data_IF_507008174156
#
_entry.id   IF_507008174156
#
_cell.length_a   1.000
_cell.length_b   1.000
_cell.length_c   1.000
_cell.angle_alpha   90.00
_cell.angle_beta   90.00
_cell.angle_gamma   90.00
#
_symmetry.space_group_name_H-M   'P 1'
#
loop_
_entity.id
_entity.type
_entity.pdbx_description
1 polymer ?
#
# COMPACT_ATOMS: atom_id res chain seq x y z
N UNK A 1 -22.40 0.98 -11.13
CA UNK A 1 -21.89 2.08 -11.30
C UNK A 1 -20.52 2.64 -11.74
N UNK A 2 -19.82 3.55 -12.91
CA UNK A 2 -18.63 3.85 -13.60
C UNK A 2 -18.05 4.68 -12.46
N UNK A 3 -16.88 3.99 -11.83
CA UNK A 3 -16.50 4.43 -10.17
C UNK A 3 -14.83 4.90 -11.03
N UNK A 4 -14.51 6.20 -10.59
CA UNK A 4 -13.05 6.82 -10.66
C UNK A 4 -12.07 7.37 -8.96
N UNK A 5 -11.54 6.48 -8.74
CA UNK A 5 -10.88 6.56 -7.50
C UNK A 5 -9.52 7.13 -7.43
N UNK A 6 -9.33 8.01 -7.12
CA UNK A 6 -8.24 9.36 -6.50
C UNK A 6 -7.27 8.46 -5.17
N UNK A 7 -6.34 8.08 -5.43
CA UNK A 7 -5.95 7.67 -4.75
C UNK A 7 -4.44 8.17 -4.28
N UNK A 8 -4.47 8.95 -3.29
CA UNK A 8 -3.38 9.34 -2.31
C UNK A 8 -2.56 8.48 -2.16
N UNK A 9 -1.41 8.07 -2.87
CA UNK A 9 -0.36 7.08 -2.34
C UNK A 9 0.67 7.04 -1.43
N UNK A 10 0.79 8.30 -0.83
CA UNK A 10 1.50 8.53 -0.03
C UNK A 10 0.48 8.50 1.67
N UNK A 11 -0.36 9.24 1.42
CA UNK A 11 -1.57 9.24 2.79
C UNK A 11 -2.17 7.85 2.70
N UNK A 12 -2.24 6.68 1.70
CA UNK A 12 -2.54 5.42 1.69
C UNK A 12 -1.23 4.80 2.36
N UNK A 13 -0.01 4.78 1.75
CA UNK A 13 1.39 4.30 2.97
C UNK A 13 1.37 4.80 4.12
N UNK A 14 1.50 6.13 4.30
CA UNK A 14 1.75 6.31 5.90
C UNK A 14 0.23 5.96 6.93
N UNK A 15 -0.45 5.68 6.35
CA UNK A 15 -1.45 5.28 6.97
C UNK A 15 -2.46 4.11 6.98
N UNK A 16 -1.63 3.20 6.27
CA UNK A 16 -2.12 1.30 6.23
C UNK A 16 -1.17 0.76 5.68
N UNK A 17 -0.22 1.44 5.50
CA UNK A 17 1.12 0.29 4.27
C UNK A 17 2.34 0.64 5.29
N UNK A 18 2.69 1.63 6.06
CA UNK A 18 4.11 1.61 6.84
C UNK A 18 3.85 0.76 7.98
N UNK A 19 5.18 0.02 7.82
CA UNK A 19 5.42 -0.88 9.22
C UNK A 19 4.42 -1.80 9.34
N UNK A 20 3.79 -2.31 7.69
CA UNK A 20 2.70 -3.69 8.04
C UNK A 20 3.64 -4.25 6.93
N UNK A 21 3.42 -5.72 6.57
CA UNK A 21 3.54 -6.28 5.56
C UNK A 21 2.59 -6.26 4.17
N UNK A 22 1.77 -5.23 4.36
CA UNK A 22 1.04 -5.22 3.34
C UNK A 22 1.45 -4.89 2.36
N UNK A 23 2.22 -4.24 1.75
CA UNK A 23 2.56 -3.29 1.22
C UNK A 23 2.79 -4.06 -0.65
N UNK A 24 1.96 -5.19 -0.83
CA UNK A 24 2.42 -5.48 -2.08
C UNK A 24 0.50 -5.91 -2.30
N UNK A 25 0.15 -4.55 -2.13
CA UNK A 25 -1.56 -4.50 -2.23
C UNK A 25 -1.88 -4.60 -3.81
N UNK A 26 -2.72 -5.21 -4.14
CA UNK A 26 -3.86 -5.02 -5.16
C UNK A 26 -4.88 -4.27 -4.71
N UNK A 27 -4.45 -2.90 -4.97
CA UNK A 27 -5.79 -1.96 -5.23
C UNK A 27 -7.08 -2.07 -5.93
N UNK A 28 -7.02 -3.25 -7.02
CA UNK A 28 -8.17 -3.18 -7.62
C UNK A 28 -9.34 -4.30 -6.67
N UNK A 29 -8.39 -5.32 -6.19
CA UNK A 29 -9.05 -6.26 -5.57
C UNK A 29 -9.48 -5.72 -4.28
N UNK A 30 -8.40 -4.69 -3.80
CA UNK A 30 -9.00 -3.89 -2.12
C UNK A 30 -10.42 -3.49 -2.47
N UNK A 31 -10.50 -2.03 -3.53
CA UNK A 31 -11.67 -1.40 -3.60
C UNK A 31 -13.17 -1.82 -4.20
N UNK A 32 -12.89 -2.85 -5.10
CA UNK A 32 -13.53 -4.21 -5.67
C UNK A 32 -14.56 -4.48 -4.45
N UNK A 33 -13.67 -5.68 -3.94
CA UNK A 33 -14.27 -6.10 -3.63
C UNK A 33 -14.57 -6.07 -1.63
N UNK A 34 -14.15 -4.60 -1.09
CA UNK A 34 -14.12 -4.47 0.26
C UNK A 34 -14.76 -3.19 0.33
N UNK A 35 -14.28 -1.98 -0.08
CA UNK A 35 -14.61 -0.85 0.05
C UNK A 35 -15.61 -0.59 -0.66
N UNK A 36 -15.63 -0.86 -1.94
CA UNK A 36 -16.85 -0.12 -2.82
C UNK A 36 -18.03 -0.72 -2.59
N UNK A 37 -18.28 -2.41 -2.16
CA UNK A 37 -19.38 -3.01 -1.49
C UNK A 37 -20.17 -2.43 -0.36
N UNK A 38 -19.25 -1.73 0.46
CA UNK A 38 -20.02 -0.97 1.54
C UNK A 38 -20.49 0.06 1.98
N UNK A 39 -20.26 1.13 0.31
CA UNK A 39 -20.93 2.14 0.15
C UNK A 39 -22.69 2.54 -0.77
N UNK A 40 -22.69 0.97 -1.01
CA UNK A 40 -24.07 1.29 -1.88
C UNK A 40 -24.14 -0.49 -1.92
N UNK A 41 -25.50 -0.90 -2.36
CA UNK A 41 -25.90 -1.96 -2.58
C UNK A 41 -25.93 -2.13 -4.26
N UNK A 42 -26.11 -1.42 -4.79
CA UNK A 42 -25.79 -1.28 -6.26
C UNK A 42 -24.33 -1.88 -7.00
N UNK A 43 -24.90 -3.03 -7.78
CA UNK A 43 -23.35 -3.67 -8.28
C UNK A 43 -22.72 -2.99 -8.78
N UNK A 44 -21.23 -3.25 -8.75
CA UNK A 44 -20.67 -2.87 -9.43
C UNK A 44 -19.81 -4.05 -10.17
N UNK A 45 -19.54 -3.09 -11.56
CA UNK A 45 -18.90 -4.17 -12.52
C UNK A 45 -16.87 -3.88 -12.23
N UNK A 46 -16.48 -5.05 -13.20
CA UNK A 46 -15.18 -5.07 -12.50
C UNK A 46 -14.79 -3.87 -13.51
N UNK A 47 -14.88 -3.51 -15.53
CA UNK A 47 -14.63 -3.14 -16.07
C UNK A 47 -15.06 -1.25 -15.41
N UNK A 48 -16.29 -0.94 -14.98
CA UNK A 48 -16.76 0.14 -14.57
C UNK A 48 -15.63 1.07 -13.24
N UNK A 49 -14.77 0.40 -13.24
CA UNK A 49 -13.93 0.84 -12.44
C UNK A 49 -12.38 1.18 -12.72
N UNK A 50 -12.03 2.58 -12.67
CA UNK A 50 -11.17 3.33 -12.89
C UNK A 50 -10.50 3.74 -11.78
N UNK A 51 -8.63 3.64 -11.42
CA UNK A 51 -7.87 3.87 -10.24
C UNK A 51 -6.72 4.99 -11.24
N UNK A 52 -6.79 6.14 -10.21
CA UNK A 52 -5.40 7.06 -10.66
C UNK A 52 -5.05 7.27 -9.40
N UNK A 53 -3.85 6.69 -9.39
CA UNK A 53 -2.90 6.60 -8.06
C UNK A 53 -1.88 7.33 -8.56
N UNK A 54 -1.60 8.02 -7.52
CA UNK A 54 -0.97 9.77 -7.02
C UNK A 54 0.04 9.28 -6.09
N UNK A 55 1.25 9.89 -6.91
CA UNK A 55 2.27 9.02 -5.47
C UNK A 55 3.96 9.88 -6.09
N UNK A 56 4.97 10.17 -5.36
CA UNK A 56 6.04 10.45 -6.11
C UNK A 56 7.26 9.58 -5.77
N UNK A 57 8.48 9.39 -6.89
CA UNK A 57 9.20 8.42 -6.39
C UNK A 57 9.98 8.27 -5.54
N UNK A 58 10.99 7.85 -4.45
CA UNK A 58 11.16 8.07 -3.58
C UNK A 58 12.94 8.22 -3.71
N UNK A 59 13.14 9.24 -3.49
CA UNK A 59 14.58 10.29 -3.89
C UNK A 59 15.38 8.85 -3.20
N UNK A 60 16.83 8.55 -3.33
CA UNK A 60 17.66 7.82 -3.39
C UNK A 60 18.52 7.83 -1.72
N UNK A 61 18.48 9.54 -2.27
CA UNK A 61 19.71 10.21 -0.98
C UNK A 61 18.81 10.14 0.20
N UNK A 62 17.47 10.39 0.58
CA UNK A 62 16.14 10.63 2.03
C UNK A 62 16.41 9.13 1.88
N UNK A 63 16.42 8.31 1.30
CA UNK A 63 15.64 6.35 1.41
C UNK A 63 16.39 6.03 2.52
N UNK A 64 15.59 5.26 3.32
CA UNK A 64 16.16 4.59 5.02
C UNK A 64 16.74 3.35 4.75
N UNK A 65 16.49 2.56 3.29
CA UNK A 65 16.68 1.72 2.85
C UNK A 65 17.37 1.83 1.44
N UNK A 66 18.80 1.20 0.72
CA UNK A 66 19.07 0.94 -0.33
C UNK A 66 18.14 0.58 -1.54
N UNK A 67 17.51 -0.66 -1.04
CA UNK A 67 16.51 -1.08 -1.92
C UNK A 67 15.28 -0.14 -1.82
N UNK A 68 14.73 0.64 -1.09
CA UNK A 68 13.27 1.22 -1.31
C UNK A 68 13.14 1.72 -2.58
N UNK A 69 13.63 2.42 -3.18
CA UNK A 69 13.68 2.93 -4.46
C UNK A 69 12.97 1.70 -5.57
N UNK A 70 13.80 0.57 -5.39
CA UNK A 70 13.77 -0.37 -6.01
C UNK A 70 12.14 -1.41 -6.03
N UNK A 71 12.56 -1.45 -4.61
CA UNK A 71 10.99 -2.04 -4.31
C UNK A 71 9.87 -1.56 -4.36
N UNK A 72 9.96 -0.01 -4.67
CA UNK A 72 8.35 1.05 -4.67
C UNK A 72 8.40 0.81 -6.36
N UNK A 73 9.29 0.94 -7.44
CA UNK A 73 9.80 0.83 -9.07
C UNK A 73 8.84 -0.54 -8.82
N UNK A 74 9.43 -1.78 -8.53
CA UNK A 74 8.87 -3.23 -8.81
C UNK A 74 7.25 -2.86 -8.38
N UNK A 75 7.00 -2.65 -7.14
CA UNK A 75 5.31 -2.45 -6.97
C UNK A 75 4.90 -2.03 -8.15
N UNK A 76 5.25 -0.69 -8.52
CA UNK A 76 4.30 0.28 -9.75
C UNK A 76 4.32 -0.65 -10.79
N UNK A 77 5.44 -1.44 -11.01
CA UNK A 77 5.00 -2.42 -12.40
C UNK A 77 4.35 -3.19 -12.30
N UNK A 78 4.35 -4.00 -11.15
CA UNK A 78 3.15 -5.42 -10.49
C UNK A 78 1.89 -4.79 -10.82
N UNK A 79 1.35 -3.11 -10.05
CA UNK A 79 0.36 -2.31 -10.42
C UNK A 79 -0.34 -2.46 -11.73
N UNK A 80 0.77 -1.83 -13.05
CA UNK A 80 0.56 -2.22 -14.15
C UNK A 80 0.62 -3.67 -14.77
N UNK A 81 1.36 -4.98 -14.42
CA UNK A 81 1.04 -6.00 -15.17
C UNK A 81 -0.54 -6.50 -14.51
N UNK A 82 -0.91 -6.22 -13.63
CA UNK A 82 -2.08 -6.93 -12.85
C UNK A 82 -3.15 -6.07 -13.10
N UNK A 83 -3.55 -5.13 -13.89
CA UNK A 83 -4.54 -3.69 -14.54
C UNK A 83 -4.48 -4.00 -15.95
N UNK A 84 -5.47 -4.03 -16.28
CA UNK A 84 -5.55 -3.41 -18.06
C UNK A 84 -5.44 -1.90 -17.87
N UNK A 85 -4.63 -1.70 -19.21
CA UNK A 85 -4.28 -0.04 -19.19
C UNK A 85 -5.12 0.79 -18.88
N UNK A 86 -6.47 0.75 -19.80
CA UNK A 86 -7.23 1.60 -19.13
C UNK A 86 -7.87 1.80 -18.19
N UNK A 87 -7.64 0.78 -16.80
CA UNK A 87 -8.14 0.94 -15.56
C UNK A 87 -6.98 1.63 -14.76
N UNK A 88 -6.04 1.59 -14.78
CA UNK A 88 -4.93 1.73 -13.68
C UNK A 88 -3.92 3.38 -14.42
N UNK A 89 -4.18 4.22 -14.10
CA UNK A 89 -3.39 4.91 -14.10
C UNK A 89 -2.25 6.08 -13.09
N UNK A 90 -1.23 5.76 -12.96
CA UNK A 90 -0.08 6.30 -12.15
C UNK A 90 0.55 7.49 -12.36
N UNK A 91 0.05 8.68 -11.60
CA UNK A 91 0.32 10.05 -11.72
C UNK A 91 1.64 10.36 -10.80
N UNK A 92 2.80 10.81 -11.45
CA UNK A 92 3.79 11.30 -10.57
C UNK A 92 4.13 12.80 -10.37
N UNK A 93 4.12 12.99 -8.80
CA UNK A 93 4.78 14.48 -8.29
C UNK A 93 6.24 13.97 -8.70
N UNK A 94 6.86 14.70 -7.49
CA UNK A 94 8.12 14.39 -6.67
C UNK A 94 8.59 14.84 -5.44
N UNK A 95 9.61 14.68 -5.08
CA UNK A 95 10.14 15.46 -3.67
C UNK A 95 11.16 16.48 -3.69
N UNK A 96 11.23 17.60 -3.32
CA UNK A 96 11.82 18.50 -3.19
C UNK A 96 12.88 18.32 -1.77
N UNK A 97 13.98 18.24 -2.08
CA UNK A 97 15.05 17.56 -0.82
C UNK A 97 15.36 19.74 -0.77
N UNK A 98 15.13 19.91 0.32
CA UNK A 98 15.66 21.40 0.42
C UNK A 98 16.62 21.78 1.78
N UNK A 99 17.98 22.44 1.88
CA UNK A 99 18.05 22.38 3.35
C UNK A 99 17.27 23.37 3.94
N UNK A 100 16.69 23.67 4.82
CA UNK A 100 15.98 24.87 5.28
C UNK A 100 16.42 25.19 6.78
N UNK A 101 15.80 25.96 7.60
CA UNK A 101 16.20 26.43 9.18
C UNK A 101 14.49 25.94 9.69
N UNK A 102 14.62 25.45 10.67
CA UNK A 102 13.01 25.47 11.24
C UNK A 102 13.33 25.52 13.40
N UNK A 103 12.50 25.41 13.63
CA UNK A 103 12.52 25.66 15.62
C UNK A 103 12.44 24.04 16.14
N UNK A 104 13.51 23.88 16.49
CA UNK A 104 13.80 22.76 16.88
C UNK A 104 12.92 22.32 18.60
N UNK A 105 12.25 21.19 18.59
CA UNK A 105 11.40 20.92 20.02
C UNK A 105 12.43 21.16 20.87
N UNK A 106 11.85 21.79 22.07
CA UNK A 106 12.46 21.39 23.50
C UNK A 106 12.24 20.25 24.05
N UNK A 107 13.20 19.76 23.95
CA UNK A 107 12.95 18.36 25.04
C UNK A 107 12.52 18.55 26.40
N UNK A 108 12.91 19.07 27.21
CA UNK A 108 12.53 19.86 28.41
C UNK A 108 11.51 20.34 28.73
N UNK A 109 10.95 20.70 27.75
CA UNK A 109 10.02 21.66 27.76
C UNK A 109 8.81 21.82 26.24
N UNK A 110 8.25 20.79 26.06
CA UNK A 110 7.12 20.98 24.90
C UNK A 110 6.37 21.01 24.61
N UNK A 111 5.58 22.00 25.35
CA UNK A 111 4.93 23.32 25.79
C UNK A 111 5.46 24.94 25.08
N UNK A 112 6.94 25.10 25.09
CA UNK A 112 7.76 26.03 24.75
C UNK A 112 6.94 26.52 23.10
N UNK A 113 6.95 27.77 22.82
CA UNK A 113 6.49 28.13 21.63
C UNK A 113 7.53 28.43 20.51
N UNK A 114 7.40 27.81 19.73
CA UNK A 114 8.76 27.71 18.31
C UNK A 114 9.53 28.20 18.24
N UNK A 115 9.09 30.29 18.57
CA UNK A 115 9.49 31.30 18.04
C UNK A 115 11.03 31.48 19.66
N UNK A 116 10.66 30.41 20.85
CA UNK A 116 11.68 30.49 21.60
C UNK A 116 12.34 29.60 21.75
N UNK A 117 12.26 28.87 20.75
CA UNK A 117 13.20 27.34 20.48
C UNK A 117 14.27 27.57 19.62
N UNK A 118 15.56 26.79 19.74
CA UNK A 118 16.38 26.60 19.00
C UNK A 118 16.13 26.71 17.49
N UNK A 119 16.64 27.56 16.67
CA UNK A 119 16.85 27.39 15.00
C UNK A 119 17.90 27.01 14.60
N UNK A 120 17.22 25.71 13.78
CA UNK A 120 18.07 24.73 13.66
C UNK A 120 18.50 24.37 11.64
N UNK A 121 19.25 24.12 11.27
CA UNK A 121 19.62 23.67 9.56
C UNK A 121 19.05 22.28 9.83
N UNK A 122 17.86 21.93 8.95
CA UNK A 122 17.49 20.97 8.78
C UNK A 122 17.13 20.39 7.29
N UNK A 123 17.50 18.98 6.33
CA UNK A 123 16.98 18.44 5.62
C UNK A 123 15.21 18.50 5.93
N UNK A 124 14.48 19.26 4.38
CA UNK A 124 13.39 19.12 4.93
C UNK A 124 13.14 18.15 3.10
N UNK A 125 12.49 17.26 3.99
CA UNK A 125 11.81 16.28 2.46
C UNK A 125 10.47 16.67 2.10
N UNK A 126 10.10 17.21 1.16
CA UNK A 126 9.18 17.73 1.13
C UNK A 126 8.04 16.97 -0.52
N UNK A 127 7.12 15.88 -0.42
CA UNK A 127 5.99 15.69 -1.51
C UNK A 127 5.91 16.67 -1.97
N UNK A 128 5.75 17.14 -2.96
CA UNK A 128 5.24 18.35 -4.26
C UNK A 128 4.06 17.43 -5.57
N UNK A 129 3.44 18.45 -5.73
CA UNK A 129 2.23 18.01 -6.86
C UNK A 129 0.86 16.84 -6.47
N UNK A 130 1.26 16.31 -5.70
CA UNK A 130 -0.09 15.35 -5.32
C UNK A 130 -1.42 15.90 -4.91
N UNK A 131 -1.24 16.73 -4.39
CA UNK A 131 -2.78 17.54 -3.78
C UNK A 131 -3.41 18.14 -5.34
N UNK A 132 -2.07 18.98 -5.90
CA UNK A 132 -3.03 19.63 -7.44
C UNK A 132 -3.06 18.52 -8.39
N UNK A 133 -2.47 17.83 -8.50
CA UNK A 133 -2.50 16.98 -9.45
C UNK A 133 -3.97 16.45 -9.09
N UNK A 134 -3.82 15.68 -7.65
CA UNK A 134 -5.25 15.28 -7.38
C UNK A 134 -6.66 16.07 -7.80
N UNK A 135 -6.22 16.86 -7.21
CA UNK A 135 -7.81 18.29 -7.80
C UNK A 135 -7.57 18.62 -8.67
N UNK A 136 -6.50 18.81 -9.37
CA UNK A 136 -6.63 18.97 -11.11
C UNK A 136 -7.74 18.24 -12.13
N UNK A 137 -7.07 16.59 -11.84
CA UNK A 137 -7.72 15.52 -12.68
C UNK A 137 -8.74 15.35 -12.50
N UNK A 138 -9.30 15.01 -11.05
CA UNK A 138 -10.53 14.73 -10.31
C UNK A 138 -11.64 15.93 -10.70
N UNK A 139 -11.62 17.05 -10.91
CA UNK A 139 -12.37 18.31 -11.04
C UNK A 139 -12.66 18.20 -12.81
N UNK A 140 -10.80 17.78 -13.86
CA UNK A 140 -11.27 17.69 -15.26
C UNK A 140 -12.14 16.43 -15.85
N UNK A 141 -11.87 15.24 -14.89
CA UNK A 141 -12.87 13.80 -15.23
C UNK A 141 -14.18 14.09 -14.90
N UNK A 142 -14.47 14.59 -14.19
CA UNK A 142 -16.08 15.61 -13.41
C UNK A 142 -16.41 16.21 -14.16
N UNK A 143 -15.92 17.08 -14.85
CA UNK A 143 -16.66 18.17 -16.15
C UNK A 143 -16.65 17.73 -17.58
N UNK A 144 -15.35 16.43 -17.82
CA UNK A 144 -15.63 16.30 -19.07
C UNK A 144 -16.14 14.66 -19.13
N UNK A 145 -16.08 13.73 -18.01
CA UNK A 145 -16.43 12.59 -18.26
C UNK A 145 -18.19 12.45 -17.84
N UNK A 146 -19.29 12.46 -18.62
CA UNK A 146 -20.95 12.32 -18.70
C UNK A 146 -20.99 11.10 -18.20
N UNK A 147 -20.23 10.07 -18.66
CA UNK A 147 -20.54 8.88 -18.07
C UNK A 147 -20.02 8.26 -16.26
N UNK A 148 -19.27 9.57 -16.06
CA UNK A 148 -19.11 9.14 -14.73
C UNK A 148 -20.06 9.10 -13.79
N UNK A 149 -20.12 8.22 -12.46
CA UNK A 149 -21.64 7.96 -11.72
C UNK A 149 -21.16 8.39 -10.29
N UNK A 150 -19.42 7.97 -10.55
CA UNK A 150 -19.01 8.00 -8.85
C UNK A 150 -17.61 8.69 -8.86
N UNK A 151 -17.44 9.53 -7.98
CA UNK A 151 -15.74 9.56 -7.30
C UNK A 151 -15.41 9.24 -6.49
N UNK A 152 -13.92 8.67 -6.41
CA UNK A 152 -13.89 7.84 -4.91
C UNK A 152 -12.70 9.00 -4.42
N UNK A 153 -12.41 9.64 -3.06
CA UNK A 153 -10.97 10.04 -2.88
C UNK A 153 -10.41 8.87 -1.79
N UNK A 154 -9.33 8.99 -1.61
CA UNK A 154 -9.12 7.94 -0.71
C UNK A 154 -7.46 9.01 0.07
N UNK A 155 -7.72 9.73 0.70
CA UNK A 155 -6.76 10.71 1.06
C UNK A 155 -7.79 11.09 2.77
N UNK A 156 -6.65 11.50 4.10
CA UNK A 156 -7.13 12.12 4.95
C UNK A 156 -6.34 13.53 5.14
N UNK A 157 -6.41 14.31 3.33
CA UNK A 157 -5.49 15.28 3.43
C UNK A 157 -6.91 16.54 3.34
N UNK A 158 -6.67 17.23 4.32
CA UNK A 158 -7.53 18.43 4.25
C UNK A 158 -7.40 19.54 3.52
N UNK A 159 -6.32 19.67 2.67
CA UNK A 159 -5.65 20.87 1.39
C UNK A 159 -6.97 20.41 0.41
N UNK A 160 -7.41 18.90 0.15
CA UNK A 160 -8.52 18.49 -1.01
C UNK A 160 -10.14 19.16 -0.67
N UNK A 161 -10.54 19.94 0.59
CA UNK A 161 -11.25 20.08 1.08
C UNK A 161 -11.62 20.50 -0.25
N UNK A 162 -11.34 22.01 -0.91
CA UNK A 162 -11.58 22.96 -1.75
C UNK A 162 -12.34 21.99 -3.01
N UNK A 163 -11.44 20.90 -4.01
CA UNK A 163 -11.80 20.61 -4.41
C UNK A 163 -13.37 19.80 -4.49
N UNK A 164 -13.26 18.62 -3.44
CA UNK A 164 -14.30 18.16 -2.72
C UNK A 164 -15.71 18.70 -2.83
N UNK A 165 -15.53 20.23 -2.30
CA UNK A 165 -16.50 21.38 -2.40
C UNK A 165 -17.06 21.60 -3.71
N UNK A 166 -16.45 21.85 -4.52
CA UNK A 166 -16.01 22.32 -5.95
C UNK A 166 -17.45 21.13 -6.93
N UNK A 167 -16.44 20.06 -6.61
CA UNK A 167 -16.98 18.95 -7.04
C UNK A 167 -19.11 18.39 -7.07
N UNK A 168 -18.99 18.82 -5.19
CA UNK A 168 -20.49 18.32 -4.74
C UNK A 168 -21.14 19.28 -5.72
N UNK A 169 -20.26 20.63 -5.95
CA UNK A 169 -21.79 21.82 -6.55
C UNK A 169 -22.32 21.42 -7.66
N UNK A 170 -21.05 20.88 -8.44
CA UNK A 170 -21.70 20.43 -9.83
C UNK A 170 -23.20 19.24 -9.45
N UNK A 171 -22.97 18.38 -9.01
CA UNK A 171 -24.62 17.63 -8.33
C UNK A 171 -24.11 16.96 -9.99
N UNK A 172 -22.97 16.51 -10.14
CA UNK A 172 -23.18 15.84 -11.01
C UNK A 172 -22.43 14.37 -10.97
N UNK A 173 -21.96 13.92 -9.89
CA UNK A 173 -21.17 12.14 -9.25
C UNK A 173 -22.02 12.50 -8.03
N UNK A 174 -21.77 10.95 -7.57
CA UNK A 174 -21.23 10.45 -5.91
C UNK A 174 -20.32 11.19 -5.60
N UNK A 175 -19.59 11.55 -4.61
CA UNK A 175 -18.58 11.41 -4.05
C UNK A 175 -18.35 10.46 -2.35
N UNK A 176 -17.34 9.64 -3.00
CA UNK A 176 -17.04 8.74 -1.47
C UNK A 176 -15.80 9.43 -1.43
N UNK A 177 -15.07 9.33 0.10
CA UNK A 177 -14.38 9.55 0.98
C UNK A 177 -14.10 8.02 1.75
N UNK A 178 -12.78 7.78 1.45
CA UNK A 178 -12.07 6.45 2.16
C UNK A 178 -10.86 7.49 2.92
N UNK A 179 -10.99 7.31 4.30
CA UNK A 179 -9.89 7.92 5.27
C UNK A 179 -9.22 6.40 5.42
N UNK A 180 -7.68 6.36 4.77
CA UNK A 180 -6.79 5.38 4.89
C UNK A 180 -6.00 5.88 6.18
N UNK A 181 -6.53 4.42 6.91
CA UNK A 181 -6.05 4.21 8.47
C UNK A 181 -6.74 2.54 8.97
N UNK A 182 -5.63 2.34 9.61
CA UNK A 182 -5.90 0.83 9.84
C UNK A 182 -6.58 0.84 11.30
N UNK A 183 -6.07 1.81 11.77
CA UNK A 183 -6.45 1.62 13.75
C UNK A 183 -7.18 3.63 13.51
N UNK A 184 -8.07 3.46 14.95
CA UNK A 184 -8.65 4.91 14.69
C UNK A 184 -7.71 5.96 15.28
N UNK A 185 -6.74 6.13 15.41
CA UNK A 185 -6.08 7.15 16.12
C UNK A 185 -5.45 8.06 14.75
N UNK A 186 -5.50 7.57 13.59
CA UNK A 186 -6.26 9.26 12.78
C UNK A 186 -7.46 9.71 12.15
N UNK A 187 -7.79 10.37 13.76
CA UNK A 187 -9.19 10.65 13.62
C UNK A 187 -9.87 11.22 12.00
N UNK A 188 -10.84 10.96 11.71
CA UNK A 188 -11.18 11.64 10.54
C UNK A 188 -11.26 12.69 10.27
N UNK A 189 -11.05 13.75 9.50
CA UNK A 189 -10.95 15.38 9.07
C UNK A 189 -12.26 15.62 8.74
N UNK A 190 -13.03 16.11 9.88
CA UNK A 190 -14.35 16.67 10.02
C UNK A 190 -14.85 17.27 8.40
N UNK A 191 -13.74 17.88 8.10
CA UNK A 191 -13.74 19.17 6.91
C UNK A 191 -14.41 18.16 5.62
N UNK A 192 -13.50 16.98 5.33
CA UNK A 192 -13.42 16.39 4.05
C UNK A 192 -14.89 15.28 4.13
N UNK A 193 -15.24 14.93 5.54
CA UNK A 193 -16.72 14.31 4.92
C UNK A 193 -18.03 15.20 5.14
N UNK A 194 -17.97 16.23 5.34
CA UNK A 194 -18.97 17.39 4.91
C UNK A 194 -19.66 17.27 2.84
N UNK A 195 -18.13 17.27 2.36
CA UNK A 195 -18.00 16.78 0.78
C UNK A 195 -18.58 15.44 0.73
N UNK A 196 -18.69 14.85 1.21
CA UNK A 196 -18.70 13.24 0.65
C UNK A 196 -20.65 12.41 0.80
N UNK A 197 -20.97 11.97 -0.25
CA UNK A 197 -22.53 11.43 -0.10
C UNK A 197 -22.18 9.91 1.23
N UNK A 198 -21.03 9.36 1.32
CA UNK A 198 -20.75 8.18 2.09
C UNK A 198 -19.05 8.32 2.18
N UNK A 199 -19.06 8.35 3.44
CA UNK A 199 -17.69 8.43 4.29
C UNK A 199 -17.43 6.67 5.08
N UNK A 200 -16.03 6.09 4.37
CA UNK A 200 -15.33 5.03 5.14
C UNK A 200 -14.32 5.54 6.02
N UNK A 201 -14.44 5.61 7.38
CA UNK A 201 -13.57 5.63 8.17
C UNK A 201 -12.11 5.49 8.67
N UNK A 202 -12.34 3.66 7.84
CA UNK A 202 -10.62 3.10 7.74
C UNK A 202 -10.97 2.16 6.47
N UNK A 203 -9.77 1.33 6.88
CA UNK A 203 -9.32 0.21 5.85
C UNK A 203 -9.12 -0.74 6.87
N UNK A 204 -9.66 -2.23 6.87
CA UNK A 204 -9.32 -2.91 8.04
C UNK A 204 -8.65 -4.06 7.68
N UNK A 205 -7.68 -4.20 8.46
CA UNK A 205 -6.17 -5.44 8.39
C UNK A 205 -6.30 -6.26 7.41
N UNK A 206 -7.24 -7.18 7.51
CA UNK A 206 -7.28 -8.03 7.12
C UNK A 206 -8.38 -8.15 5.29
N UNK A 207 -8.60 -6.58 5.03
CA UNK A 207 -8.74 -6.51 3.85
C UNK A 207 -7.52 -6.32 3.56
N UNK A 208 -6.70 -5.43 4.21
CA UNK A 208 -4.88 -5.45 2.95
C UNK A 208 -4.78 -6.30 3.03
N UNK A 209 -4.93 -7.79 3.79
CA UNK A 209 -4.25 -8.76 3.68
C UNK A 209 -4.71 -9.86 2.88
N UNK A 210 -6.14 -10.08 2.90
CA UNK A 210 -6.95 -10.32 1.49
C UNK A 210 -6.50 -9.68 0.15
N UNK A 211 -6.48 -8.56 0.23
CA UNK A 211 -6.09 -7.62 -0.94
C UNK A 211 -4.77 -7.67 -1.35
N UNK A 212 -3.56 -9.02 -1.29
CA UNK A 212 -2.21 -9.34 -1.88
C UNK A 212 -2.33 -9.53 -3.16
N UNK A 213 -1.19 -8.77 -3.72
CA UNK A 213 -1.13 -9.39 -5.10
C UNK A 213 -0.20 -10.67 -4.71
N UNK A 214 -0.69 -11.59 -6.08
CA UNK A 214 0.17 -12.78 -6.21
C UNK A 214 1.74 -12.34 -6.07
N UNK A 215 2.45 -13.37 -5.51
CA UNK A 215 3.87 -13.17 -5.38
C UNK A 215 4.81 -12.88 -6.62
N UNK A 216 3.87 -13.22 -7.66
CA UNK A 216 4.63 -13.24 -8.87
C UNK A 216 3.91 -12.70 -9.61
N UNK A 217 3.65 -11.39 -10.28
CA UNK A 217 2.74 -11.08 -10.84
C UNK A 217 3.74 -11.09 -12.61
N UNK A 218 3.04 -11.67 -12.72
CA UNK A 218 3.48 -11.94 -14.75
C UNK A 218 2.55 -10.75 -15.78
N UNK A 219 3.79 -10.55 -16.36
CA UNK A 219 4.07 -8.89 -17.60
C UNK A 219 5.33 -8.66 -17.94
N UNK A 220 5.13 -8.32 -19.66
CA UNK A 220 6.48 -7.87 -19.94
C UNK A 220 7.39 -9.05 -19.93
N UNK A 221 9.16 -8.95 -20.20
CA UNK A 221 9.51 -9.45 -20.51
C UNK A 221 10.04 -10.69 -19.04
N UNK A 222 10.00 -9.92 -17.82
CA UNK A 222 9.73 -10.76 -17.02
C UNK A 222 9.30 -10.62 -15.75
N UNK A 223 9.07 -11.48 -15.31
CA UNK A 223 7.85 -10.92 -13.74
C UNK A 223 8.26 -10.59 -12.98
N UNK A 224 7.01 -9.26 -12.31
CA UNK A 224 7.54 -8.89 -11.25
C UNK A 224 7.51 -9.53 -9.62
N UNK A 225 8.57 -9.27 -8.62
CA UNK A 225 8.26 -10.52 -7.48
C UNK A 225 8.28 -9.46 -6.56
N UNK A 226 7.05 -10.16 -5.52
CA UNK A 226 7.37 -9.33 -3.88
C UNK A 226 8.62 -9.20 -3.13
N UNK A 227 8.96 -7.81 -2.50
CA UNK A 227 10.56 -7.84 -2.14
C UNK A 227 10.68 -9.06 -0.89
N UNK A 228 11.23 -9.59 -0.62
CA UNK A 228 11.76 -9.89 0.97
C UNK A 228 11.52 -9.09 1.89
N UNK A 229 12.01 -7.73 1.61
CA UNK A 229 11.60 -6.97 3.22
C UNK A 229 10.10 -6.80 3.06
N UNK A 230 9.15 -7.32 2.07
CA UNK A 230 7.62 -6.13 2.28
C UNK A 230 7.12 -7.94 3.17
N UNK A 231 7.35 -8.90 3.50
CA UNK A 231 7.11 -9.73 4.27
C UNK A 231 7.21 -9.40 5.81
N UNK A 232 6.38 -9.94 6.80
CA UNK A 232 6.87 -9.59 8.02
C UNK A 232 8.02 -9.98 8.77
N UNK A 233 8.26 -11.17 8.27
CA UNK A 233 9.42 -11.82 8.90
C UNK A 233 10.61 -12.14 7.57
N UNK A 234 11.35 -10.53 7.21
CA UNK A 234 12.34 -11.03 5.96
C UNK A 234 13.64 -11.71 6.66
N UNK A 235 13.56 -11.59 7.87
CA UNK A 235 15.19 -12.55 8.14
C UNK A 235 15.01 -13.58 8.53
N UNK A 236 13.73 -14.22 8.95
CA UNK A 236 13.62 -15.62 8.88
C UNK A 236 13.02 -16.89 7.44
N UNK A 237 13.10 -15.50 6.35
CA UNK A 237 13.01 -16.34 4.87
C UNK A 237 14.53 -15.93 4.54
N UNK A 238 15.44 -15.66 5.21
CA UNK A 238 16.67 -15.81 4.76
C UNK A 238 17.39 -16.61 5.03
N UNK A 239 17.13 -17.41 6.21
CA UNK A 239 17.52 -18.39 7.07
C UNK A 239 16.33 -19.36 6.61
N UNK A 240 15.40 -19.72 6.21
CA UNK A 240 14.92 -20.82 5.59
C UNK A 240 15.24 -21.22 4.05
N UNK A 241 15.41 -20.10 3.57
CA UNK A 241 16.76 -19.94 1.82
C UNK A 241 18.42 -20.68 2.51
N UNK A 242 18.86 -20.35 3.17
CA UNK A 242 19.88 -21.07 3.79
C UNK A 242 20.10 -22.10 3.98
N UNK A 243 18.96 -22.91 4.66
CA UNK A 243 18.71 -24.02 4.93
C UNK A 243 18.02 -24.85 3.78
N UNK A 244 17.17 -24.54 2.98
CA UNK A 244 16.54 -25.40 1.90
C UNK A 244 17.81 -25.37 0.73
N UNK A 245 18.81 -24.08 0.32
CA UNK A 245 19.37 -23.58 -0.64
C UNK A 245 20.74 -25.53 -0.75
N UNK A 246 20.83 -25.71 1.14
CA UNK A 246 21.51 -27.03 0.77
C UNK A 246 21.11 -28.13 0.44
N UNK A 247 19.99 -28.16 -0.04
CA UNK A 247 19.32 -29.52 -1.01
C UNK A 247 18.57 -28.57 -2.67
N UNK A 248 18.45 -27.81 -2.20
CA UNK A 248 17.68 -26.81 -3.85
C UNK A 248 18.27 -26.01 -4.56
N UNK A 249 18.08 -26.20 -5.45
CA UNK A 249 19.32 -26.11 -6.82
C UNK A 249 19.39 -24.17 -6.79
N UNK A 250 18.22 -23.78 -6.54
CA UNK A 250 18.57 -21.95 -6.49
C UNK A 250 17.26 -21.43 -5.74
N UNK A 251 17.19 -19.99 -5.44
CA UNK A 251 16.33 -19.25 -4.59
C UNK A 251 14.60 -19.61 -5.52
N UNK A 252 14.77 -19.82 -6.47
CA UNK A 252 13.17 -19.97 -7.42
C UNK A 252 12.86 -21.76 -6.37
N UNK A 253 13.56 -22.09 -6.64
CA UNK A 253 13.20 -23.53 -5.86
C UNK A 253 12.98 -23.50 -4.80
N UNK A 254 13.66 -22.83 -3.81
CA UNK A 254 13.13 -22.30 -1.91
C UNK A 254 11.98 -21.57 -2.22
N UNK A 255 11.02 -20.82 -3.04
CA UNK A 255 9.87 -19.70 -3.20
C UNK A 255 8.65 -21.31 -3.48
N UNK A 256 9.40 -22.15 -4.62
CA UNK A 256 7.83 -23.01 -5.06
C UNK A 256 7.91 -24.15 -3.53
N UNK A 257 9.36 -24.34 -2.75
CA UNK A 257 8.55 -24.85 -1.84
C UNK A 257 7.63 -24.54 -0.55
N UNK A 258 8.16 -22.99 -0.22
CA UNK A 258 6.96 -22.06 0.41
C UNK A 258 6.04 -22.05 -0.35
N UNK A 259 5.64 -22.43 -1.45
CA UNK A 259 4.21 -22.03 -2.49
C UNK A 259 3.53 -23.38 -2.26
N UNK A 260 4.42 -24.08 -1.20
CA UNK A 260 3.46 -25.82 -1.33
C UNK A 260 3.44 -26.07 0.01
N UNK A 261 2.36 -27.01 0.56
CA UNK A 261 1.99 -27.85 1.14
C UNK A 261 3.11 -28.74 1.72
N UNK A 262 4.06 -28.63 2.91
CA UNK A 262 4.65 -30.14 2.90
C UNK A 262 4.30 -31.02 3.79
N UNK A 263 4.53 -32.22 3.79
CA UNK A 263 3.53 -33.06 4.50
C UNK A 263 3.88 -32.69 6.11
N UNK A 264 2.90 -33.61 6.60
CA UNK A 264 3.05 -33.39 7.99
C UNK A 264 3.93 -34.01 9.15
N UNK A 265 5.00 -33.37 10.27
CA UNK A 265 5.51 -33.93 11.00
C UNK A 265 4.90 -34.41 11.97
N UNK A 266 4.88 -35.72 12.66
CA UNK A 266 4.62 -35.64 14.42
C UNK A 266 5.34 -35.30 15.29
N UNK A 267 6.46 -34.58 14.85
CA UNK A 267 7.40 -34.09 15.56
C UNK A 267 7.11 -32.61 15.69
N UNK A 268 6.35 -32.25 14.89
CA UNK A 268 6.02 -30.50 14.32
C UNK A 268 4.39 -30.18 14.86
N UNK A 269 4.45 -28.91 15.21
CA UNK A 269 3.02 -27.77 14.93
C UNK A 269 2.82 -28.41 13.80
N UNK A 270 1.21 -28.36 13.51
CA UNK A 270 0.14 -28.36 12.30
C UNK A 270 0.71 -27.54 11.60
N UNK A 271 1.04 -26.86 10.00
CA UNK A 271 0.88 -25.70 9.47
C UNK A 271 -0.30 -25.19 9.36
N UNK A 272 -0.72 -24.06 9.59
CA UNK A 272 -2.46 -23.78 9.50
C UNK A 272 -2.74 -23.65 8.33
N UNK A 273 -2.12 -23.00 7.18
CA UNK A 273 -1.79 -22.52 5.65
C UNK A 273 -0.56 -23.10 5.17
N UNK A 274 -0.45 -23.08 3.35
CA UNK A 274 0.95 -22.79 2.99
C UNK A 274 1.60 -21.70 3.59
N UNK A 275 3.19 -22.91 3.81
CA UNK A 275 4.11 -21.71 4.23
C UNK A 275 4.36 -20.16 4.09
N UNK A 276 4.19 -19.96 2.75
CA UNK A 276 4.48 -18.43 2.25
C UNK A 276 3.16 -17.51 2.97
N UNK A 277 2.13 -18.04 3.34
CA UNK A 277 1.36 -17.56 3.99
C UNK A 277 1.13 -16.88 5.89
N UNK A 278 2.01 -17.86 5.88
CA UNK A 278 2.81 -17.93 7.09
C UNK A 278 4.09 -16.97 7.75
N UNK A 279 4.32 -16.23 6.92
CA UNK A 279 5.57 -15.42 7.05
C UNK A 279 5.33 -14.16 7.51
N UNK A 280 4.38 -13.84 7.49
CA UNK A 280 3.90 -12.36 8.21
C UNK A 280 3.96 -12.70 9.49
N UNK A 281 3.64 -13.67 10.60
CA UNK A 281 3.78 -13.58 11.82
C UNK A 281 5.26 -14.35 12.04
N UNK A 282 5.82 -13.65 13.64
CA UNK A 282 7.04 -14.15 14.09
C UNK A 282 6.59 -15.48 14.51
N UNK A 283 5.77 -16.46 14.93
CA UNK A 283 5.17 -17.67 15.39
C UNK A 283 5.51 -18.27 14.55
N UNK A 284 4.16 -18.10 13.31
CA UNK A 284 4.05 -18.84 12.29
C UNK A 284 5.29 -19.23 11.33
N UNK A 285 6.14 -18.26 11.12
CA UNK A 285 7.24 -18.10 10.07
C UNK A 285 8.43 -18.84 10.94
N UNK A 286 8.47 -18.91 12.61
CA UNK A 286 9.15 -19.86 13.33
C UNK A 286 9.20 -21.22 13.19
N UNK A 287 7.62 -21.56 12.97
CA UNK A 287 7.05 -23.08 12.47
C UNK A 287 7.35 -23.43 11.11
N UNK A 288 7.63 -22.57 10.09
CA UNK A 288 8.01 -22.89 8.81
C UNK A 288 9.31 -23.06 8.66
N UNK A 289 10.15 -22.69 9.37
CA UNK A 289 11.71 -22.53 9.76
C UNK A 289 11.73 -24.07 9.90
N UNK A 290 11.32 -24.23 11.28
CA UNK A 290 11.42 -25.77 11.58
C UNK A 290 10.67 -26.74 10.43
N UNK A 291 9.73 -26.45 9.92
CA UNK A 291 9.75 -27.63 8.54
C UNK A 291 10.49 -27.47 7.24
N UNK A 292 11.10 -26.39 7.34
CA UNK A 292 12.12 -26.41 6.31
C UNK A 292 13.90 -27.21 6.88
N UNK A 293 14.04 -27.20 7.86
CA UNK A 293 14.82 -28.16 8.57
C UNK A 293 14.59 -29.45 8.59
N UNK A 294 13.66 -29.95 8.77
CA UNK A 294 12.83 -31.31 8.88
C UNK A 294 12.93 -32.26 7.22
N UNK A 295 12.55 -31.00 6.33
CA UNK A 295 12.95 -31.46 4.84
C UNK A 295 13.92 -31.86 4.27
N UNK A 296 14.73 -31.04 5.42
CA UNK A 296 16.59 -31.28 4.50
C UNK A 296 16.88 -31.77 5.29
N UNK A 297 16.58 -32.70 6.42
CA UNK A 297 17.37 -33.91 6.98
C UNK A 297 16.56 -35.00 6.21
N UNK A 298 15.47 -35.03 5.70
CA UNK A 298 14.71 -36.15 4.96
C UNK A 298 15.85 -36.71 3.59
N UNK A 299 16.02 -34.92 3.27
CA UNK A 299 16.26 -35.19 1.65
C UNK A 299 18.07 -35.27 1.69
N UNK A 300 18.30 -35.35 2.81
CA UNK A 300 19.65 -35.90 2.64
C UNK A 300 20.11 -37.40 3.08
N UNK A 301 18.92 -38.07 3.21
CA UNK A 301 18.97 -39.44 3.79
C UNK A 301 18.70 -40.63 2.47
#
# INVERSE_FOLDING_TARGET
MKTRIYIDGYNLYYGCLKRTPHKWLDLYKLFYNHILPSSSHQPYTYNDLSIKYFTADIVGKAAMSEDSLRDQQTYHRALQFNTQEAQLEIIKGYYAINKTRAFKVDENNSKKPPNECEYVDIWKLEEKQTDVNIAVESLFDVMTDDSLEQVVFVTNDTDLSRVLEKIQSLNKVKIGLVIPTTDSVRMPNEKLDKFADWTRKNILEEELKSSQLPRAVEGGRKPTIKPIGWYGQPEIIEGIFEILLTVEKNRTKCWRWLEKQPPKFEDLPDLLDVPINMLDDEASARIVLLYAQRYVEISKR
#
